data_IF_299543150357
#
_entry.id   IF_299543150357
#
_cell.length_a   1.000
_cell.length_b   1.000
_cell.length_c   1.000
_cell.angle_alpha   90.00
_cell.angle_beta   90.00
_cell.angle_gamma   90.00
#
_symmetry.space_group_name_H-M   'P 1'
#
loop_
_entity.id
_entity.type
_entity.pdbx_description
1 polymer ?
#
# COMPACT_ATOMS: atom_id res chain seq x y z
N UNK A 1 -27.05 -23.36 -17.18
CA UNK A 1 -26.31 -22.82 -17.40
C UNK A 1 -25.35 -23.18 -18.75
N UNK A 2 -25.21 -22.67 -19.79
CA UNK A 2 -24.79 -23.21 -20.94
C UNK A 2 -23.52 -23.56 -21.09
N UNK A 3 -22.73 -24.56 -21.59
CA UNK A 3 -21.64 -25.22 -21.60
C UNK A 3 -20.83 -24.23 -22.26
N UNK A 4 -19.52 -23.81 -21.59
CA UNK A 4 -18.82 -22.90 -22.11
C UNK A 4 -18.06 -23.29 -23.41
N UNK A 5 -17.40 -22.85 -24.09
CA UNK A 5 -16.66 -23.18 -25.67
C UNK A 5 -15.44 -23.57 -25.80
N UNK A 6 -15.12 -23.02 -24.56
CA UNK A 6 -13.32 -23.56 -24.57
C UNK A 6 -12.96 -23.61 -22.87
N UNK A 7 -11.43 -24.46 -22.87
CA UNK A 7 -11.14 -24.44 -21.81
C UNK A 7 -10.86 -22.92 -21.20
N UNK A 8 -10.43 -21.89 -22.27
CA UNK A 8 -10.28 -21.03 -21.02
C UNK A 8 -11.58 -19.72 -20.72
N UNK A 9 -12.39 -20.69 -21.60
CA UNK A 9 -13.16 -19.98 -20.66
C UNK A 9 -14.07 -20.53 -18.97
N UNK A 10 -13.63 -22.53 -19.33
CA UNK A 10 -13.99 -22.71 -18.32
C UNK A 10 -12.94 -22.15 -16.78
N UNK A 11 -11.99 -21.91 -17.32
CA UNK A 11 -10.78 -21.23 -16.20
C UNK A 11 -11.62 -19.90 -15.88
N UNK A 12 -12.30 -19.43 -16.08
CA UNK A 12 -12.99 -17.96 -15.97
C UNK A 12 -11.27 -16.95 -15.97
N UNK A 13 -10.95 -17.19 -16.29
CA UNK A 13 -9.31 -16.27 -16.37
C UNK A 13 -9.38 -14.98 -17.09
N UNK A 14 -9.19 -13.45 -16.29
CA UNK A 14 -9.70 -12.05 -16.52
C UNK A 14 -8.02 -11.58 -15.83
N UNK A 15 -6.91 -11.60 -17.12
CA UNK A 15 -5.47 -11.19 -17.60
C UNK A 15 -6.06 -9.35 -16.21
N UNK A 16 -6.89 -9.03 -16.66
CA UNK A 16 -7.07 -7.82 -15.88
C UNK A 16 -6.85 -7.76 -14.63
N UNK A 17 -6.96 -8.80 -13.87
CA UNK A 17 -7.40 -8.93 -12.40
C UNK A 17 -6.05 -9.23 -11.67
N UNK A 18 -4.90 -9.56 -12.86
CA UNK A 18 -3.34 -9.94 -12.81
C UNK A 18 -2.81 -8.87 -12.15
N UNK A 19 -2.15 -9.20 -10.58
CA UNK A 19 -1.48 -7.68 -9.99
C UNK A 19 -0.24 -8.27 -10.29
N UNK A 20 0.98 -7.80 -11.08
CA UNK A 20 2.19 -7.74 -11.38
C UNK A 20 3.51 -6.93 -10.82
N UNK A 21 3.25 -6.92 -9.67
CA UNK A 21 4.71 -5.90 -9.15
C UNK A 21 5.98 -6.27 -9.75
N UNK A 22 6.61 -4.83 -10.14
CA UNK A 22 7.96 -4.70 -10.61
C UNK A 22 9.01 -4.40 -9.55
N UNK A 23 8.11 -4.48 -8.48
CA UNK A 23 8.77 -4.28 -6.69
C UNK A 23 8.19 -3.92 -5.55
N UNK A 24 8.79 -4.45 -4.81
CA UNK A 24 7.87 -4.63 -3.03
C UNK A 24 8.95 -4.13 -2.17
N UNK A 25 8.45 -3.33 -0.97
CA UNK A 25 9.28 -3.35 -0.23
C UNK A 25 8.59 -3.64 1.34
N UNK A 26 10.40 -4.11 1.75
CA UNK A 26 9.72 -4.53 3.29
C UNK A 26 10.28 -3.20 4.24
N UNK A 27 9.47 -3.15 5.21
CA UNK A 27 9.10 -1.86 5.84
C UNK A 27 8.93 -2.74 7.46
N UNK A 28 10.05 -2.87 8.48
CA UNK A 28 9.76 -3.36 9.93
C UNK A 28 10.00 -1.96 10.85
N UNK A 29 9.08 -2.08 11.42
CA UNK A 29 9.47 -1.88 13.30
C UNK A 29 9.39 -2.02 14.26
N UNK A 30 10.49 -1.85 15.07
CA UNK A 30 9.80 -2.55 16.61
C UNK A 30 8.66 -2.18 17.53
N UNK A 31 8.20 -2.96 17.99
CA UNK A 31 7.27 -2.46 19.14
C UNK A 31 7.16 -1.48 19.85
N UNK A 32 8.33 -1.72 20.74
CA UNK A 32 8.53 -0.78 21.51
C UNK A 32 8.77 0.38 21.35
N UNK A 33 8.91 1.26 19.82
CA UNK A 33 9.28 2.28 19.31
C UNK A 33 8.31 2.34 17.83
N UNK A 34 7.11 1.92 18.05
CA UNK A 34 6.08 2.15 16.78
C UNK A 34 4.60 2.19 17.59
N UNK A 35 4.22 3.36 17.70
CA UNK A 35 2.54 3.24 18.08
C UNK A 35 1.78 2.00 17.20
N UNK A 36 1.41 1.57 18.08
CA UNK A 36 0.28 0.43 17.59
C UNK A 36 -0.51 1.28 16.40
N UNK A 37 -0.66 0.70 15.14
CA UNK A 37 -1.38 0.38 14.01
C UNK A 37 -2.06 -0.66 13.84
N UNK A 38 -3.45 -0.26 13.64
CA UNK A 38 -4.95 -2.09 13.80
C UNK A 38 -4.74 -2.38 12.10
N UNK A 39 -3.95 -2.53 11.59
CA UNK A 39 -3.47 -2.90 10.16
C UNK A 39 -4.07 -1.89 8.98
N UNK A 40 -4.46 -0.93 8.95
CA UNK A 40 -4.27 -0.55 7.81
C UNK A 40 -3.58 0.64 7.74
N UNK A 41 -2.76 1.00 6.28
CA UNK A 41 -2.00 1.92 5.92
C UNK A 41 -2.83 2.69 4.44
N UNK A 42 -3.99 2.51 4.24
CA UNK A 42 -4.31 3.26 3.42
C UNK A 42 -4.93 4.24 4.40
N UNK A 43 -4.23 5.75 3.83
CA UNK A 43 -5.01 6.68 4.48
C UNK A 43 -6.07 7.24 4.10
N UNK A 44 -6.43 8.60 4.76
CA UNK A 44 -8.17 8.59 4.61
C UNK A 44 -8.36 9.26 3.14
N UNK A 45 -7.56 9.12 2.22
CA UNK A 45 -8.11 9.90 0.90
C UNK A 45 -7.26 8.92 -0.09
N UNK A 46 -7.09 7.62 0.26
CA UNK A 46 -6.67 6.55 -0.26
C UNK A 46 -4.88 7.01 -0.45
N UNK A 47 -3.96 7.24 -0.11
CA UNK A 47 -2.75 7.52 -0.15
C UNK A 47 -2.34 6.39 0.93
N UNK A 48 -0.72 5.90 0.22
CA UNK A 48 -0.28 5.36 1.25
C UNK A 48 0.35 5.81 2.69
N UNK A 49 -0.05 5.43 3.81
CA UNK A 49 0.50 5.96 4.91
C UNK A 49 1.38 5.19 5.87
N UNK A 50 2.54 5.47 5.79
CA UNK A 50 3.87 4.69 7.01
C UNK A 50 3.37 4.90 8.61
N UNK A 51 3.01 4.05 9.16
CA UNK A 51 3.53 4.97 10.86
C UNK A 51 4.75 5.02 11.04
N UNK A 52 4.77 6.47 12.15
CA UNK A 52 6.25 6.70 12.00
C UNK A 52 7.21 5.53 12.65
N UNK A 53 8.55 5.70 12.96
CA UNK A 53 9.32 4.70 13.28
C UNK A 53 9.42 2.97 12.40
N UNK A 54 8.55 2.78 11.53
CA UNK A 54 8.49 1.76 10.43
C UNK A 54 9.11 2.69 9.68
N UNK A 55 10.17 1.60 8.83
CA UNK A 55 11.15 2.07 7.74
C UNK A 55 11.51 0.94 6.99
N UNK A 56 11.92 1.69 5.64
CA UNK A 56 12.43 0.46 4.82
C UNK A 56 13.42 -0.70 5.35
N UNK A 57 13.59 -2.05 4.98
CA UNK A 57 15.00 -2.41 5.50
C UNK A 57 15.82 -2.42 4.58
N UNK A 58 16.24 -1.40 3.58
CA UNK A 58 17.04 -0.73 2.65
C UNK A 58 17.11 -1.54 1.10
N UNK A 59 18.48 -1.75 0.75
CA UNK A 59 18.07 -1.92 -0.68
C UNK A 59 18.36 -3.79 -0.77
N UNK A 60 16.65 -3.56 -1.07
CA UNK A 60 16.91 -5.01 -2.05
C UNK A 60 16.94 -4.62 -3.62
N UNK A 61 17.62 -6.26 -3.68
CA UNK A 61 17.61 -5.92 -5.03
C UNK A 61 16.65 -6.82 -5.73
N UNK A 62 15.95 -6.32 -7.23
CA UNK A 62 15.18 -7.59 -8.05
C UNK A 62 15.56 -8.89 -8.33
N UNK A 63 16.64 -9.26 -8.38
CA UNK A 63 17.19 -10.81 -8.39
C UNK A 63 16.43 -11.58 -7.04
N UNK A 64 16.51 -10.72 -5.61
CA UNK A 64 16.87 -11.04 -4.44
C UNK A 64 15.22 -10.84 -4.27
N UNK A 65 14.39 -12.60 -4.12
CA UNK A 65 12.73 -12.92 -3.85
C UNK A 65 12.94 -12.33 -2.53
N UNK A 66 11.41 -11.52 -2.11
CA UNK A 66 11.06 -11.38 -1.25
C UNK A 66 9.96 -12.28 -1.09
N UNK A 67 10.66 -13.60 -0.21
CA UNK A 67 9.77 -14.67 -0.10
C UNK A 67 8.68 -14.40 0.83
N UNK A 68 6.97 -15.44 0.56
CA UNK A 68 6.04 -14.91 1.65
C UNK A 68 5.55 -16.42 1.88
N UNK A 69 5.41 -16.81 2.87
CA UNK A 69 5.28 -18.27 2.94
C UNK A 69 3.81 -18.37 3.96
N UNK A 70 2.65 -19.20 3.78
CA UNK A 70 1.84 -19.32 4.37
C UNK A 70 1.71 -21.11 5.34
N UNK A 71 1.90 -20.93 6.02
CA UNK A 71 1.63 -22.23 7.17
C UNK A 71 0.30 -22.70 7.51
N UNK A 72 -0.08 -23.48 7.15
CA UNK A 72 -1.20 -23.56 7.79
C UNK A 72 -0.88 -25.32 8.43
N UNK A 73 -1.07 -25.22 10.10
CA UNK A 73 -1.18 -26.81 10.83
C UNK A 73 -2.26 -27.07 10.51
N UNK A 74 -2.86 -28.65 10.89
CA UNK A 74 -4.13 -29.24 10.87
C UNK A 74 -3.73 -30.26 11.56
N UNK A 75 -4.66 -31.37 12.68
CA UNK A 75 -5.39 -32.11 12.68
C UNK A 75 -5.99 -33.44 12.41
N UNK A 76 -5.88 -34.26 12.62
CA UNK A 76 -7.10 -35.35 11.85
C UNK A 76 -7.93 -35.72 12.64
N UNK A 77 -9.19 -35.97 12.56
CA UNK A 77 -10.41 -36.57 13.18
C UNK A 77 -10.19 -38.31 12.78
N UNK A 78 -9.92 -39.43 13.31
CA UNK A 78 -10.40 -40.60 12.69
C UNK A 78 -11.74 -41.02 13.53
N UNK A 79 -12.58 -41.83 12.70
CA UNK A 79 -13.69 -42.82 13.22
C UNK A 79 -13.36 -44.32 13.24
N UNK A 80 -13.80 -44.60 13.89
CA UNK A 80 -13.45 -45.90 13.48
C UNK A 80 -14.63 -46.91 12.95
N UNK A 81 -13.50 -47.46 11.51
CA UNK A 81 -13.99 -47.92 11.01
C UNK A 81 -13.99 -47.77 9.69
N UNK A 82 -13.65 -46.56 9.28
CA UNK A 82 -12.98 -45.12 8.20
C UNK A 82 -11.82 -45.46 7.85
N UNK A 83 -11.14 -45.83 6.43
CA UNK A 83 -10.00 -45.66 6.09
C UNK A 83 -9.44 -44.55 5.79
N UNK A 84 -10.17 -43.21 5.45
CA UNK A 84 -9.10 -41.76 5.94
C UNK A 84 -10.01 -41.10 6.95
N UNK A 85 -9.53 -39.61 7.43
CA UNK A 85 -10.07 -38.79 8.51
C UNK A 85 -11.52 -38.54 7.95
N UNK A 86 -12.37 -38.46 9.06
CA UNK A 86 -13.50 -38.15 9.08
C UNK A 86 -13.83 -36.52 8.70
N UNK A 87 -12.81 -36.25 9.81
CA UNK A 87 -12.39 -34.64 9.88
C UNK A 87 -11.44 -34.00 9.79
N UNK A 88 -10.89 -33.09 9.23
CA UNK A 88 -9.42 -31.88 9.33
C UNK A 88 -10.39 -30.67 10.14
N UNK A 89 -9.42 -30.58 10.91
CA UNK A 89 -9.58 -29.19 12.28
C UNK A 89 -8.15 -28.39 11.35
N UNK A 90 -7.89 -27.34 11.49
CA UNK A 90 -7.15 -26.58 11.32
C UNK A 90 -6.18 -26.23 12.58
N UNK A 91 -5.44 -26.07 13.36
CA UNK A 91 -5.54 -25.65 14.37
C UNK A 91 -5.04 -24.31 14.33
N UNK A 92 -3.91 -23.95 13.45
CA UNK A 92 -3.15 -22.23 13.55
C UNK A 92 -3.15 -22.34 12.07
N UNK A 93 -2.48 -21.09 12.10
CA UNK A 93 -1.94 -20.26 10.47
C UNK A 93 -1.14 -19.48 10.81
N UNK A 94 0.10 -19.23 9.97
CA UNK A 94 1.49 -18.37 10.61
C UNK A 94 1.58 -18.15 9.32
N UNK A 95 2.34 -16.56 8.95
CA UNK A 95 3.12 -15.73 7.91
C UNK A 95 4.41 -15.92 8.51
N UNK A 96 5.20 -16.37 7.56
CA UNK A 96 6.37 -16.34 7.61
C UNK A 96 7.02 -15.21 5.85
N UNK A 97 8.05 -14.32 6.60
CA UNK A 97 8.18 -13.41 5.65
C UNK A 97 10.12 -13.53 5.40
N UNK A 98 10.51 -14.09 4.16
CA UNK A 98 12.45 -13.65 4.01
C UNK A 98 12.37 -13.22 2.93
N UNK A 99 13.35 -11.85 3.27
CA UNK A 99 13.65 -11.29 2.36
C UNK A 99 15.59 -11.27 2.58
N UNK A 100 16.32 -10.76 1.59
CA UNK A 100 17.68 -10.10 1.22
C UNK A 100 18.14 -8.77 1.45
N UNK A 101 18.43 -8.32 2.24
CA UNK A 101 18.93 -6.82 2.76
C UNK A 101 20.92 -6.99 1.96
N UNK A 102 21.17 -5.89 1.23
CA UNK A 102 22.40 -5.72 0.97
C UNK A 102 23.14 -4.32 1.24
N UNK A 103 21.71 -3.14 1.89
CA UNK A 103 22.49 -2.61 3.06
C UNK A 103 23.09 -2.98 4.13
N UNK A 104 24.41 -1.96 4.52
CA UNK A 104 24.66 -2.63 6.41
C UNK A 104 24.46 -1.13 7.03
N UNK A 105 23.79 -1.20 8.27
CA UNK A 105 23.22 -0.53 9.23
C UNK A 105 22.26 -0.69 10.37
N UNK A 106 22.35 0.15 11.11
CA UNK A 106 21.55 -0.47 12.04
C UNK A 106 20.80 -1.44 12.07
N UNK A 107 19.56 -1.27 11.99
CA UNK A 107 18.22 -1.76 11.43
C UNK A 107 18.70 -3.68 10.70
N UNK A 108 19.69 -2.84 10.05
CA UNK A 108 20.23 -4.57 9.45
C UNK A 108 21.14 -5.39 10.04
N UNK A 109 21.54 -5.05 11.20
CA UNK A 109 22.38 -5.89 12.34
C UNK A 109 21.28 -6.17 13.23
N UNK A 110 20.45 -5.08 13.64
CA UNK A 110 19.65 -5.60 14.82
C UNK A 110 18.84 -6.67 14.10
N UNK A 111 18.28 -6.75 12.85
CA UNK A 111 17.51 -7.89 12.42
C UNK A 111 18.47 -9.19 12.27
N UNK A 112 19.32 -8.63 11.96
CA UNK A 112 20.41 -9.84 12.11
C UNK A 112 20.94 -10.91 13.04
N UNK A 113 21.72 -10.18 14.12
CA UNK A 113 22.31 -10.60 15.50
C UNK A 113 21.02 -10.32 16.45
N UNK A 114 19.85 -10.11 16.02
CA UNK A 114 18.10 -9.91 17.12
C UNK A 114 19.20 -9.25 18.01
N UNK A 115 19.68 -7.88 17.97
CA UNK A 115 20.24 -7.06 19.20
C UNK A 115 19.91 -5.98 19.25
N UNK A 116 19.95 -5.17 20.59
CA UNK A 116 19.61 -3.98 20.06
C UNK A 116 20.81 -3.26 20.29
N UNK A 117 20.89 -2.40 18.99
CA UNK A 117 22.27 -1.02 18.77
C UNK A 117 21.77 0.22 19.00
N UNK A 118 20.95 0.43 19.47
CA UNK A 118 20.71 1.76 19.82
C UNK A 118 21.77 3.01 20.45
N UNK A 119 22.29 2.04 21.52
CA UNK A 119 23.33 2.42 22.01
C UNK A 119 24.84 2.59 21.72
N UNK A 120 25.20 1.79 20.57
CA UNK A 120 26.35 1.52 19.77
C UNK A 120 26.75 3.18 19.17
N UNK A 121 27.94 3.94 19.63
CA UNK A 121 28.11 4.81 19.14
C UNK A 121 29.83 4.79 17.93
N UNK A 122 29.74 5.57 17.45
CA UNK A 122 30.83 5.59 16.29
C UNK A 122 32.20 5.33 17.09
N UNK A 123 33.63 4.71 16.81
CA UNK A 123 34.79 4.31 17.39
C UNK A 123 35.25 5.72 16.74
N UNK A 124 36.67 5.75 17.27
CA UNK A 124 37.29 6.74 17.43
C UNK A 124 38.09 7.04 16.31
N UNK A 125 37.98 5.91 15.46
CA UNK A 125 38.27 6.06 14.10
C UNK A 125 37.22 5.92 12.68
N UNK A 126 35.99 6.37 13.22
CA UNK A 126 34.74 6.34 12.30
C UNK A 126 33.83 5.02 12.30
N UNK A 127 34.26 4.08 12.54
CA UNK A 127 33.88 2.73 12.44
C UNK A 127 32.85 3.00 13.59
N UNK A 128 32.11 1.31 13.70
CA UNK A 128 31.67 0.84 14.91
C UNK A 128 31.65 0.00 15.08
N UNK A 129 31.47 -0.77 16.61
CA UNK A 129 31.61 -2.13 17.23
C UNK A 129 30.62 -2.49 17.77
N UNK A 130 29.77 -3.74 17.14
CA UNK A 130 28.38 -3.91 17.26
C UNK A 130 28.67 -5.20 18.12
N UNK A 131 28.58 -5.35 19.66
CA UNK A 131 28.56 -6.70 20.56
C UNK A 131 27.75 -7.77 19.85
N UNK A 132 28.15 -8.96 19.44
CA UNK A 132 26.93 -10.30 19.44
C UNK A 132 27.02 -10.76 20.48
N UNK A 133 25.72 -10.91 21.27
CA UNK A 133 25.37 -11.92 22.43
C UNK A 133 24.86 -13.34 22.28
N UNK A 134 25.32 -13.54 23.18
CA UNK A 134 25.58 -15.65 23.01
C UNK A 134 23.81 -15.55 23.13
N UNK A 135 23.95 -15.01 23.71
CA UNK A 135 21.64 -15.36 23.33
C UNK A 135 20.91 -14.38 23.03
N UNK A 136 20.46 -13.94 21.64
CA UNK A 136 20.04 -13.26 21.13
C UNK A 136 18.83 -12.77 21.78
N UNK A 137 18.65 -11.47 21.80
CA UNK A 137 17.11 -11.08 22.70
C UNK A 137 15.43 -11.26 21.67
N UNK A 138 14.69 -11.42 22.02
CA UNK A 138 13.88 -11.60 21.18
C UNK A 138 12.82 -10.61 21.29
N UNK A 139 12.82 -9.64 20.04
CA UNK A 139 11.94 -8.50 19.98
C UNK A 139 10.93 -8.72 18.93
N UNK A 140 9.69 -7.94 19.34
CA UNK A 140 8.80 -7.80 18.29
C UNK A 140 8.64 -6.41 17.57
N UNK A 141 8.20 -7.00 16.37
CA UNK A 141 7.96 -6.36 15.37
C UNK A 141 6.79 -5.93 14.24
N UNK A 142 6.64 -4.98 13.95
CA UNK A 142 5.53 -4.69 13.36
C UNK A 142 6.09 -4.63 11.80
N UNK A 143 5.41 -5.54 10.93
CA UNK A 143 5.79 -5.77 9.73
C UNK A 143 5.40 -5.11 8.35
N UNK A 144 5.69 -4.62 7.39
CA UNK A 144 4.31 -4.45 6.04
C UNK A 144 5.82 -4.51 5.07
N UNK A 145 4.60 -5.70 4.22
CA UNK A 145 5.19 -5.34 2.90
C UNK A 145 3.90 -4.85 2.20
N UNK A 146 4.91 -4.08 0.95
CA UNK A 146 4.37 -2.84 0.28
C UNK A 146 4.68 -3.11 -1.13
N UNK A 147 3.90 -3.57 -1.75
CA UNK A 147 3.74 -3.59 -3.54
C UNK A 147 3.16 -3.01 -4.64
N UNK A 148 3.51 -2.51 -5.34
CA UNK A 148 3.51 -1.43 -6.37
C UNK A 148 3.10 -1.88 -7.64
N UNK A 149 1.91 -1.96 -8.15
CA UNK A 149 1.31 -1.87 -9.57
C UNK A 149 0.86 -0.71 -10.24
N UNK A 150 0.15 -0.92 -11.27
CA UNK A 150 -0.84 0.02 -12.12
C UNK A 150 -1.68 -0.34 -12.95
N UNK A 151 -2.97 -0.32 -13.60
CA UNK A 151 -4.14 0.01 -14.00
C UNK A 151 -4.48 0.69 -14.67
N UNK A 152 -3.88 0.69 -16.38
CA UNK A 152 -4.12 1.50 -16.98
C UNK A 152 -3.75 3.19 -16.28
N UNK A 153 -2.22 2.96 -16.20
CA UNK A 153 -1.26 3.89 -15.80
C UNK A 153 -2.02 4.33 -14.49
N UNK A 154 -2.97 3.96 -13.33
CA UNK A 154 -2.99 4.18 -12.26
C UNK A 154 -2.88 3.68 -11.07
N UNK A 155 -1.89 4.36 -10.05
CA UNK A 155 -1.19 3.05 -8.86
C UNK A 155 -2.47 2.22 -8.50
N UNK A 156 -1.96 0.87 -7.75
CA UNK A 156 -1.90 -0.01 -7.26
C UNK A 156 -1.84 0.02 -6.14
N UNK A 157 -1.85 -0.43 -4.87
CA UNK A 157 -1.13 -0.26 -3.48
C UNK A 157 -1.62 -1.45 -3.45
N UNK A 158 -0.42 -2.53 -3.29
CA UNK A 158 -1.11 -3.95 -2.30
C UNK A 158 -0.11 -4.40 -1.48
N UNK A 159 0.07 -5.92 -0.47
CA UNK A 159 0.53 -6.43 0.20
C UNK A 159 0.30 -6.39 1.34
N UNK A 160 1.12 -6.58 2.55
CA UNK A 160 0.28 -7.22 4.10
C UNK A 160 0.89 -6.77 5.32
N UNK A 161 -0.16 -5.98 6.04
CA UNK A 161 0.49 -5.81 7.17
C UNK A 161 0.13 -6.42 8.59
N UNK A 162 1.35 -6.78 9.04
CA UNK A 162 1.33 -7.94 9.87
C UNK A 162 1.72 -7.40 11.08
N UNK A 163 0.70 -7.83 12.33
CA UNK A 163 0.51 -7.28 13.34
C UNK A 163 1.92 -7.21 14.37
N UNK A 164 2.04 -8.77 14.52
CA UNK A 164 3.10 -9.00 15.42
C UNK A 164 4.19 -9.87 14.69
N UNK A 165 5.39 -9.63 14.60
CA UNK A 165 6.41 -10.73 14.06
C UNK A 165 7.56 -10.58 14.65
N UNK A 166 8.39 -12.24 14.88
CA UNK A 166 9.79 -11.81 15.42
C UNK A 166 10.69 -12.60 13.88
N UNK A 167 11.79 -12.37 14.57
CA UNK A 167 13.19 -13.03 13.40
C UNK A 167 13.39 -14.83 14.30
N UNK A 168 12.47 -15.39 13.53
CA UNK A 168 12.59 -16.69 13.67
C UNK A 168 13.65 -17.83 13.22
N UNK A 169 14.27 -16.60 11.83
CA UNK A 169 15.82 -17.43 11.25
C UNK A 169 16.64 -16.42 10.67
N UNK A 170 17.91 -16.84 10.70
CA UNK A 170 18.52 -15.83 9.97
C UNK A 170 19.80 -17.33 9.05
N UNK A 171 19.75 -16.74 7.85
CA UNK A 171 20.30 -17.57 6.82
C UNK A 171 21.98 -17.21 6.81
N UNK A 172 22.54 -18.35 5.93
CA UNK A 172 24.44 -18.15 6.14
C UNK A 172 24.25 -16.97 5.74
N UNK A 173 25.87 -16.37 5.84
CA UNK A 173 26.67 -15.22 5.41
C UNK A 173 27.74 -16.21 4.14
N UNK A 174 27.53 -15.55 3.36
CA UNK A 174 28.21 -16.50 2.05
C UNK A 174 29.33 -15.34 1.36
N UNK A 175 30.71 -15.33 1.39
CA UNK A 175 31.23 -14.97 0.85
C UNK A 175 31.60 -15.50 -1.02
N UNK A 176 30.41 -14.95 -1.51
CA UNK A 176 30.04 -15.55 -2.82
C UNK A 176 30.59 -14.91 -3.69
N UNK A 177 30.99 -15.51 -5.54
CA UNK A 177 31.75 -14.18 -6.19
C UNK A 177 31.06 -13.58 -7.14
N UNK A 178 30.28 -12.73 -6.11
CA UNK A 178 29.54 -11.82 -6.46
C UNK A 178 29.83 -10.23 -5.74
N UNK A 179 30.62 -10.35 -4.83
CA UNK A 179 31.21 -9.16 -4.09
C UNK A 179 30.37 -8.48 -3.23
N UNK A 180 28.87 -8.74 -2.22
CA UNK A 180 28.38 -7.98 -1.83
C UNK A 180 27.91 -8.73 -0.20
N UNK A 181 27.69 -8.20 0.43
CA UNK A 181 27.36 -8.70 1.91
C UNK A 181 26.09 -8.89 2.11
N UNK A 182 25.14 -10.10 2.41
CA UNK A 182 24.34 -9.99 2.57
C UNK A 182 23.47 -10.63 3.88
N UNK A 183 22.36 -9.96 4.39
CA UNK A 183 21.80 -10.01 5.51
C UNK A 183 20.39 -10.41 5.14
N UNK A 184 20.04 -12.12 5.93
CA UNK A 184 18.76 -12.63 5.45
C UNK A 184 18.19 -13.03 6.29
N UNK A 185 17.42 -12.32 7.24
CA UNK A 185 16.46 -13.10 8.30
C UNK A 185 15.24 -13.35 7.44
N UNK A 186 14.42 -14.32 8.35
CA UNK A 186 13.13 -14.13 8.41
C UNK A 186 12.44 -14.06 9.64
N UNK A 187 10.93 -12.91 9.17
CA UNK A 187 10.35 -12.74 10.15
C UNK A 187 8.68 -13.43 10.38
N UNK A 188 8.36 -14.59 11.56
CA UNK A 188 7.23 -14.78 11.35
C UNK A 188 5.90 -14.06 12.41
N UNK A 189 5.28 -14.12 11.87
CA UNK A 189 3.98 -13.63 12.91
C UNK A 189 3.60 -14.59 14.09
N UNK A 190 3.83 -13.95 15.09
CA UNK A 190 3.50 -14.37 16.28
C UNK A 190 2.15 -13.80 16.78
N UNK A 191 1.53 -14.25 18.13
CA UNK A 191 -0.09 -13.91 18.66
C UNK A 191 0.21 -12.41 19.38
N UNK A 192 -0.40 -11.44 18.74
CA UNK A 192 -0.57 -9.98 19.08
C UNK A 192 -1.36 -9.59 20.63
N UNK A 193 -0.81 -9.55 21.86
CA UNK A 193 -1.39 -9.68 23.07
C UNK A 193 -2.93 -8.83 22.54
N UNK A 194 -2.55 -7.98 22.04
CA UNK A 194 -3.61 -7.01 22.24
C UNK A 194 -4.94 -7.15 20.71
N UNK A 195 -4.42 -7.97 19.74
CA UNK A 195 -5.24 -8.89 19.00
C UNK A 195 -4.62 -10.53 18.93
N UNK A 196 -5.00 -10.95 19.51
CA UNK A 196 -4.76 -12.56 19.55
C UNK A 196 -5.51 -13.61 17.98
N UNK A 197 -6.73 -13.10 18.04
CA UNK A 197 -7.15 -13.44 16.55
C UNK A 197 -6.79 -13.52 15.29
N UNK A 198 -6.15 -12.19 15.17
CA UNK A 198 -5.57 -11.69 13.85
C UNK A 198 -4.06 -11.54 13.57
N UNK A 199 -3.49 -12.08 12.75
CA UNK A 199 -2.16 -12.08 12.24
C UNK A 199 -1.20 -10.97 11.58
N UNK A 200 -2.42 -10.16 10.55
CA UNK A 200 -2.70 -8.82 10.07
C UNK A 200 -3.46 -8.44 9.07
N UNK A 201 -2.90 -7.83 7.85
CA UNK A 201 -4.33 -7.82 6.69
C UNK A 201 -3.81 -7.99 5.71
N UNK A 202 -4.12 -8.70 4.89
CA UNK A 202 -3.97 -7.82 3.01
C UNK A 202 -4.86 -7.01 2.98
N UNK A 203 -4.21 -5.85 2.45
CA UNK A 203 -4.10 -4.45 1.84
C UNK A 203 -4.62 -5.06 0.21
N UNK A 204 -5.55 -4.15 -0.46
CA UNK A 204 -4.91 -3.34 -1.62
C UNK A 204 -6.13 -2.10 -2.16
N UNK A 205 -5.32 -1.33 -2.30
CA UNK A 205 -6.49 -0.25 -2.43
C UNK A 205 -5.85 1.09 -3.80
N UNK A 206 -6.07 1.82 -3.74
CA UNK A 206 -5.32 3.02 -4.72
C UNK A 206 -6.39 2.57 -5.99
N UNK A 207 -6.64 4.45 -7.14
CA UNK A 207 -7.38 4.60 -8.19
C UNK A 207 -7.22 3.88 -9.07
N UNK A 208 -6.02 2.90 -9.32
CA UNK A 208 -5.86 1.88 -10.21
C UNK A 208 -6.63 0.56 -9.77
N UNK A 209 -7.03 0.34 -8.79
CA UNK A 209 -7.99 -0.90 -8.50
C UNK A 209 -9.23 -0.29 -8.39
N UNK A 210 -10.11 0.50 -7.63
CA UNK A 210 -11.20 1.15 -7.87
C UNK A 210 -11.51 1.24 -9.38
N UNK A 211 -10.43 1.58 -10.23
CA UNK A 211 -10.66 0.99 -11.92
C UNK A 211 -11.08 0.25 -12.62
N UNK A 212 -10.06 -0.48 -11.77
CA UNK A 212 -9.58 -1.81 -12.48
C UNK A 212 -11.20 -2.95 -11.92
N UNK A 213 -12.00 -2.96 -10.81
CA UNK A 213 -13.00 -3.14 -9.48
C UNK A 213 -14.32 -2.48 -10.50
N UNK A 214 -14.00 -1.04 -10.55
CA UNK A 214 -15.31 -0.86 -11.67
C UNK A 214 -15.23 -1.20 -13.21
N UNK A 215 -14.57 -1.85 -13.90
CA UNK A 215 -14.68 -2.18 -15.09
C UNK A 215 -14.08 -3.88 -15.68
N UNK A 216 -13.95 -4.41 -14.20
CA UNK A 216 -13.92 -5.78 -14.34
C UNK A 216 -14.64 -6.61 -12.25
N UNK A 217 -14.82 -7.90 -13.02
CA UNK A 217 -15.35 -8.61 -11.63
C UNK A 217 -14.62 -9.26 -11.16
N UNK A 218 -14.40 -8.25 -9.80
CA UNK A 218 -12.94 -8.77 -8.84
C UNK A 218 -14.21 -9.60 -7.68
N UNK A 219 -15.27 -10.16 -7.95
CA UNK A 219 -15.99 -10.46 -6.65
C UNK A 219 -16.43 -9.45 -5.63
N UNK A 220 -15.36 -7.97 -5.03
CA UNK A 220 -15.86 -7.34 -4.42
C UNK A 220 -17.07 -6.45 -4.87
N UNK A 221 -17.58 -5.50 -4.19
CA UNK A 221 -18.73 -4.38 -4.08
C UNK A 221 -17.86 -3.86 -4.70
N UNK A 222 -17.96 -2.47 -5.61
CA UNK A 222 -17.28 -1.24 -6.22
C UNK A 222 -17.02 -0.18 -5.18
N UNK A 223 -16.97 0.74 -4.85
CA UNK A 223 -17.14 2.08 -4.02
C UNK A 223 -17.99 2.81 -5.03
N UNK A 224 -18.97 3.14 -4.14
CA UNK A 224 -19.95 3.96 -5.02
C UNK A 224 -19.49 5.43 -4.84
N UNK A 225 -19.73 6.45 -6.06
CA UNK A 225 -19.89 7.46 -5.47
C UNK A 225 -21.05 8.20 -5.43
N UNK A 226 -21.19 8.88 -4.34
CA UNK A 226 -22.45 9.33 -4.19
C UNK A 226 -22.52 11.13 -4.78
N UNK A 227 -21.89 11.47 -4.18
CA UNK A 227 -21.93 13.33 -4.66
C UNK A 227 -20.38 13.47 -4.75
N UNK A 228 -19.86 14.58 -5.65
CA UNK A 228 -18.40 15.09 -5.64
C UNK A 228 -18.61 16.58 -5.27
N UNK A 229 -17.90 17.48 -4.34
CA UNK A 229 -17.80 19.27 -3.71
C UNK A 229 -16.72 19.68 -4.87
N UNK A 230 -16.84 20.71 -5.46
CA UNK A 230 -15.56 21.39 -5.78
C UNK A 230 -15.37 22.40 -4.73
N UNK A 231 -14.13 22.98 -4.45
CA UNK A 231 -13.95 23.78 -3.76
C UNK A 231 -12.88 25.27 -4.51
N UNK A 232 -12.77 26.17 -4.55
CA UNK A 232 -13.96 26.87 -4.62
C UNK A 232 -15.25 27.33 -4.65
N UNK A 233 -16.56 27.36 -4.11
CA UNK A 233 -17.86 27.34 -4.32
C UNK A 233 -17.77 28.65 -5.64
N UNK A 234 -16.95 29.32 -4.88
CA UNK A 234 -17.25 30.68 -5.95
C UNK A 234 -15.93 31.34 -5.77
N UNK A 235 -15.59 32.41 -6.70
CA UNK A 235 -14.25 33.02 -6.94
C UNK A 235 -14.26 34.16 -7.76
N UNK A 236 -14.41 35.39 -7.20
CA UNK A 236 -13.92 36.67 -7.99
C UNK A 236 -12.05 36.46 -8.49
N UNK A 237 -12.09 36.56 -9.81
CA UNK A 237 -10.49 37.28 -10.48
C UNK A 237 -10.50 38.25 -11.10
N UNK A 238 -9.53 38.82 -11.13
CA UNK A 238 -8.84 40.26 -11.44
C UNK A 238 -7.87 39.77 -13.06
N UNK A 239 -8.65 40.35 -14.17
CA UNK A 239 -7.82 40.22 -15.44
C UNK A 239 -7.00 40.81 -15.21
N UNK A 240 -6.42 42.45 -15.00
CA UNK A 240 -5.47 43.39 -14.57
C UNK A 240 -4.70 42.18 -13.13
N UNK A 241 -4.44 41.67 -12.84
CA UNK A 241 -4.09 40.60 -11.86
C UNK A 241 -3.07 39.77 -12.30
N UNK A 242 -3.53 39.44 -13.35
CA UNK A 242 -3.22 38.15 -14.03
C UNK A 242 -4.03 36.82 -12.95
N UNK A 243 -4.80 37.07 -11.74
CA UNK A 243 -5.40 35.70 -11.15
C UNK A 243 -5.64 34.74 -12.00
N UNK A 244 -5.13 33.48 -11.43
CA UNK A 244 -5.80 32.41 -11.30
C UNK A 244 -6.35 31.63 -10.83
N UNK A 245 -7.36 30.74 -11.36
CA UNK A 245 -8.06 29.33 -9.97
C UNK A 245 -7.53 28.00 -9.97
N UNK A 246 -6.76 27.55 -8.88
CA UNK A 246 -6.78 25.97 -8.92
C UNK A 246 -8.15 25.52 -8.67
N UNK A 247 -9.40 24.70 -8.98
CA UNK A 247 -10.13 23.73 -8.52
C UNK A 247 -9.18 22.50 -7.99
N UNK A 248 -9.95 22.58 -6.94
CA UNK A 248 -10.01 21.00 -5.80
C UNK A 248 -11.53 20.22 -6.00
N UNK A 249 -11.20 19.04 -6.54
CA UNK A 249 -12.99 18.66 -6.98
C UNK A 249 -12.42 17.40 -5.42
N UNK A 250 -13.36 16.68 -4.98
CA UNK A 250 -13.32 15.54 -3.17
C UNK A 250 -14.64 15.07 -3.59
N UNK A 251 -14.92 13.98 -3.19
CA UNK A 251 -15.86 13.09 -3.63
C UNK A 251 -16.30 12.87 -2.11
N UNK A 252 -17.20 11.60 -1.71
CA UNK A 252 -17.80 11.81 -0.35
C UNK A 252 -17.33 11.12 0.18
N UNK A 253 -16.12 10.38 -0.71
CA UNK A 253 -14.93 9.57 0.60
C UNK A 253 -13.84 10.63 1.00
N UNK A 254 -13.58 12.04 1.11
CA UNK A 254 -12.34 12.77 1.20
C UNK A 254 -11.60 12.32 -0.29
N UNK A 255 -11.65 11.74 -1.20
CA UNK A 255 -10.56 11.57 -1.85
C UNK A 255 -10.39 12.91 -3.01
N UNK A 256 -9.34 13.31 -3.47
CA UNK A 256 -9.37 14.07 -4.41
C UNK A 256 -9.38 13.81 -5.82
N UNK A 257 -9.98 14.17 -6.64
CA UNK A 257 -10.85 14.01 -7.56
C UNK A 257 -10.45 14.64 -8.92
N UNK A 258 -9.59 15.78 -8.66
CA UNK A 258 -9.41 16.90 -9.67
C UNK A 258 -8.43 16.43 -10.81
N UNK A 259 -8.09 15.25 -10.50
CA UNK A 259 -7.08 15.35 -12.23
C UNK A 259 -7.88 14.19 -12.87
N UNK A 260 -9.11 13.17 -12.21
CA UNK A 260 -9.26 12.55 -12.79
C UNK A 260 -11.09 13.15 -13.10
N UNK A 261 -11.78 14.08 -12.49
CA UNK A 261 -12.64 15.23 -13.63
C UNK A 261 -12.75 15.82 -14.64
N UNK A 262 -13.22 15.93 -15.37
CA UNK A 262 -13.60 16.38 -16.41
C UNK A 262 -14.38 17.88 -16.28
N UNK A 263 -14.09 18.87 -17.02
CA UNK A 263 -14.35 20.20 -16.79
C UNK A 263 -14.67 20.91 -17.97
N UNK A 264 -15.71 21.98 -17.67
CA UNK A 264 -16.41 22.53 -18.71
C UNK A 264 -16.99 23.93 -18.11
N UNK A 265 -16.78 24.97 -19.05
CA UNK A 265 -17.02 26.68 -18.91
C UNK A 265 -18.65 26.79 -19.94
N UNK A 266 -18.70 27.21 -18.93
CA UNK A 266 -20.67 27.72 -18.97
C UNK A 266 -20.09 28.76 -20.29
N UNK A 267 -19.07 29.70 -19.85
CA UNK A 267 -18.62 30.65 -20.81
C UNK A 267 -16.97 31.20 -21.46
N UNK A 268 -16.75 30.20 -21.93
CA UNK A 268 -15.16 30.13 -22.21
C UNK A 268 -14.45 31.61 -23.12
N UNK A 269 -15.11 32.59 -23.31
CA UNK A 269 -15.02 34.00 -23.81
C UNK A 269 -14.87 34.74 -22.24
N UNK A 270 -15.32 34.17 -21.17
CA UNK A 270 -15.39 34.88 -19.76
C UNK A 270 -14.22 34.25 -18.67
N UNK A 271 -14.05 33.21 -19.18
CA UNK A 271 -13.18 32.12 -18.24
C UNK A 271 -12.72 30.92 -19.21
N UNK A 272 -11.77 30.49 -19.13
CA UNK A 272 -11.70 28.69 -19.73
C UNK A 272 -10.86 28.11 -18.71
N UNK A 273 -11.41 27.17 -18.57
CA UNK A 273 -10.59 25.84 -17.83
C UNK A 273 -9.82 24.41 -18.13
N UNK A 274 -8.81 24.16 -17.78
CA UNK A 274 -7.72 23.24 -18.83
C UNK A 274 -8.03 21.98 -17.94
N UNK A 275 -7.37 20.55 -18.61
CA UNK A 275 -8.01 19.05 -17.80
C UNK A 275 -7.26 19.14 -16.81
N UNK A 276 -6.70 19.74 -16.18
CA UNK A 276 -5.81 19.91 -14.60
C UNK A 276 -6.60 20.49 -13.91
N UNK A 277 -8.07 21.19 -14.16
CA UNK A 277 -9.43 21.96 -13.29
C UNK A 277 -8.51 23.41 -12.61
N UNK A 278 -7.28 24.05 -13.63
CA UNK A 278 -6.76 25.38 -13.85
C UNK A 278 -7.74 26.33 -14.29
N UNK A 279 -8.32 27.61 -13.60
CA UNK A 279 -9.16 28.48 -14.49
C UNK A 279 -8.33 29.39 -14.81
N UNK A 280 -8.74 30.46 -15.92
CA UNK A 280 -8.07 31.70 -16.55
C UNK A 280 -8.85 32.35 -17.19
N UNK A 281 -9.06 33.60 -15.90
CA UNK A 281 -10.12 34.40 -16.64
C UNK A 281 -9.44 34.98 -18.21
N UNK A 282 -10.73 35.53 -19.05
CA UNK A 282 -10.28 36.12 -20.41
C UNK A 282 -11.26 37.13 -20.78
N UNK A 283 -12.21 37.49 -19.73
CA UNK A 283 -12.88 38.75 -20.22
C UNK A 283 -14.03 39.17 -18.96
N UNK A 284 -14.31 40.12 -19.02
CA UNK A 284 -15.20 40.80 -17.34
C UNK A 284 -16.76 39.69 -17.65
N UNK A 285 -16.81 39.49 -16.50
CA UNK A 285 -18.84 38.68 -16.72
C UNK A 285 -18.21 37.60 -15.43
N UNK A 286 -19.58 36.75 -15.89
CA UNK A 286 -19.26 35.36 -14.75
C UNK A 286 -19.54 34.50 -16.04
N UNK A 287 -18.55 33.47 -15.36
CA UNK A 287 -19.17 32.09 -15.95
C UNK A 287 -19.43 31.01 -14.59
N UNK A 288 -20.20 29.87 -15.03
CA UNK A 288 -19.61 28.82 -14.08
C UNK A 288 -18.69 27.56 -14.69
N UNK A 289 -18.38 27.04 -13.92
CA UNK A 289 -16.97 25.85 -14.37
C UNK A 289 -18.21 24.74 -13.81
N UNK A 290 -18.16 24.09 -14.89
CA UNK A 290 -18.47 22.47 -14.17
C UNK A 290 -17.67 21.23 -13.71
N UNK A 291 -17.84 20.40 -13.00
CA UNK A 291 -16.48 19.73 -12.66
C UNK A 291 -17.91 18.23 -12.70
N UNK A 292 -17.00 17.02 -13.85
CA UNK A 292 -17.85 16.07 -13.46
C UNK A 292 -16.84 14.59 -13.50
N UNK A 293 -17.18 13.68 -12.32
CA UNK A 293 -16.37 12.63 -12.01
C UNK A 293 -17.13 11.33 -12.11
N UNK A 294 -17.24 10.41 -12.70
CA UNK A 294 -18.19 9.39 -12.88
C UNK A 294 -19.24 9.80 -13.62
N UNK A 295 -20.25 9.92 -12.87
CA UNK A 295 -22.09 10.21 -13.20
C UNK A 295 -22.20 11.74 -12.36
N UNK A 296 -22.02 12.19 -11.59
CA UNK A 296 -21.59 13.08 -10.84
C UNK A 296 -21.04 14.37 -10.86
N UNK A 297 -22.02 15.29 -10.79
CA UNK A 297 -21.63 17.01 -11.18
C UNK A 297 -21.42 17.82 -10.35
N UNK A 298 -20.37 18.64 -10.11
CA UNK A 298 -20.75 19.53 -9.13
C UNK A 298 -19.85 21.08 -9.78
N UNK A 299 -20.24 22.37 -9.14
CA UNK A 299 -20.10 23.87 -9.69
C UNK A 299 -19.37 24.61 -9.00
N UNK A 300 -18.53 25.81 -9.89
CA UNK A 300 -17.92 26.67 -9.42
C UNK A 300 -18.20 28.38 -9.96
N UNK A 301 -18.53 29.10 -9.09
CA UNK A 301 -19.51 30.08 -9.80
C UNK A 301 -18.29 31.45 -9.79
N UNK A 302 -17.40 31.78 -10.97
CA UNK A 302 -16.84 32.52 -11.76
C UNK A 302 -16.81 33.97 -11.86
N UNK A 303 -16.58 34.88 -10.98
CA UNK A 303 -16.54 36.49 -11.38
C UNK A 303 -15.20 36.91 -11.94
N UNK A 304 -15.59 37.30 -13.35
CA UNK A 304 -14.40 38.06 -13.40
C UNK A 304 -14.40 39.40 -13.58
N UNK A 305 -13.31 39.88 -13.11
CA UNK A 305 -13.29 41.63 -12.80
C UNK A 305 -12.22 42.05 -13.65
N UNK A 306 -12.00 43.65 -14.02
CA UNK A 306 -11.46 44.06 -14.33
C UNK A 306 -9.95 44.24 -13.92
#
# INVERSE_FOLDING_TARGET
MPIPNSIKAFKGSSKALQIAPLDMAVLVGRVDRVAAFTRNIEGPTGEVVIPSGIKGVGYITKDSAIGMKFDISSNNIDSAGEGLPTRIIIDKQSIAVDFEMRQTGRQQLELQFSGDYTGVTPSAHGGIHAPIATVPDNFDYRTILLGKDSYKSLPIFFGYALNRTQVSGVDNQKWAQNNTLLWHPTLTTVADDDDLDNLGEFFIFGPGFELCAAENDTGFTPLTTEWIGVLPQSRSLSLAAGDTLQLKVEDNHGVDRTAAATYASSSASTATVNTSGKVTPVATGTATITATYQTKTATCAVTVTA
#
